data_IF_161509024959
#
_entry.id   IF_161509024959
#
_cell.length_a   1.000
_cell.length_b   1.000
_cell.length_c   1.000
_cell.angle_alpha   90.00
_cell.angle_beta   90.00
_cell.angle_gamma   90.00
#
_symmetry.space_group_name_H-M   'P 1'
#
loop_
_entity.id
_entity.type
_entity.pdbx_description
1 polymer ?
#
# COMPACT_ATOMS: atom_id res chain seq x y z
N UNK A 1 18.69 7.06 7.43
CA UNK A 1 18.74 5.84 7.68
C UNK A 1 17.72 5.11 5.86
N UNK A 2 18.39 4.59 5.66
CA UNK A 2 17.80 3.77 4.39
C UNK A 2 16.58 3.09 5.04
N UNK A 3 15.48 3.38 4.48
CA UNK A 3 14.45 2.03 4.69
C UNK A 3 13.60 2.15 3.73
N UNK A 4 13.71 0.91 3.13
CA UNK A 4 12.84 0.03 1.29
C UNK A 4 11.60 -0.13 2.19
N UNK A 5 10.28 0.15 2.64
CA UNK A 5 9.31 -0.74 3.12
C UNK A 5 7.76 -0.61 2.61
N UNK A 6 7.41 -1.65 2.85
CA UNK A 6 5.95 -2.05 2.11
C UNK A 6 4.99 -1.85 3.47
N UNK A 7 3.93 -1.12 2.93
CA UNK A 7 2.78 -1.17 4.02
C UNK A 7 1.79 -1.84 3.25
N UNK A 8 1.16 -3.31 4.67
CA UNK A 8 0.27 -4.09 4.10
C UNK A 8 -1.27 -4.09 4.78
N UNK A 9 -2.29 -3.97 4.47
CA UNK A 9 -2.86 -3.93 5.16
C UNK A 9 -4.75 -3.91 4.34
N UNK A 10 -5.88 -4.38 4.83
CA UNK A 10 -6.92 -4.18 4.26
C UNK A 10 -7.09 -3.11 3.88
N UNK A 11 -8.38 -2.36 3.17
CA UNK A 11 -8.76 -1.46 2.33
C UNK A 11 -9.72 -0.92 3.69
N UNK A 12 -9.21 0.25 4.21
CA UNK A 12 -9.85 1.36 5.16
C UNK A 12 -9.10 0.87 6.68
N UNK A 13 -8.22 0.09 6.93
CA UNK A 13 -6.89 -0.09 7.87
C UNK A 13 -6.30 1.34 8.50
N UNK A 14 -6.49 2.59 7.47
CA UNK A 14 -5.72 3.30 7.65
C UNK A 14 -3.87 3.71 6.73
N UNK A 15 -3.72 2.98 5.92
CA UNK A 15 -2.75 3.10 5.36
C UNK A 15 -2.38 4.20 4.94
N UNK A 16 -2.82 4.79 3.75
CA UNK A 16 -2.64 6.26 3.38
C UNK A 16 -2.39 7.49 4.22
N UNK A 17 -2.61 7.37 5.79
CA UNK A 17 -2.88 7.91 6.74
C UNK A 17 -1.20 7.66 7.52
N UNK A 18 -1.31 6.78 7.74
CA UNK A 18 -0.09 6.23 8.50
C UNK A 18 1.51 6.03 7.47
N UNK A 19 1.12 6.05 6.64
CA UNK A 19 2.33 6.17 4.92
C UNK A 19 2.65 7.36 5.73
N UNK A 20 2.15 8.37 5.11
CA UNK A 20 2.48 9.95 4.95
C UNK A 20 3.14 9.61 6.46
N UNK A 21 2.40 9.68 7.29
CA UNK A 21 3.09 10.16 9.28
C UNK A 21 4.51 9.41 9.18
N UNK A 22 4.55 8.00 8.51
CA UNK A 22 6.01 7.62 8.80
C UNK A 22 6.71 7.64 8.13
N UNK A 23 6.66 8.02 7.06
CA UNK A 23 7.09 8.61 5.60
C UNK A 23 8.16 9.62 6.07
N UNK A 24 6.98 10.36 6.47
CA UNK A 24 7.68 12.22 6.73
C UNK A 24 8.49 12.01 8.40
N UNK A 25 8.11 11.14 9.54
CA UNK A 25 8.65 10.82 10.29
C UNK A 25 10.31 9.76 9.87
N UNK A 26 10.36 9.31 9.11
CA UNK A 26 11.53 8.60 8.74
C UNK A 26 12.74 9.58 7.24
N UNK A 27 11.90 10.36 6.89
CA UNK A 27 12.28 11.26 6.16
C UNK A 27 12.83 10.92 4.37
N UNK A 28 11.28 10.11 4.29
CA UNK A 28 11.52 8.83 2.56
C UNK A 28 10.48 9.38 1.81
N UNK A 29 10.04 9.22 0.44
CA UNK A 29 9.45 8.94 0.00
C UNK A 29 7.63 8.38 0.39
N UNK A 30 6.30 8.52 0.41
CA UNK A 30 5.38 7.81 0.42
C UNK A 30 4.87 7.53 -1.36
N UNK A 31 5.15 6.34 -1.71
CA UNK A 31 4.76 5.78 -2.57
C UNK A 31 3.07 5.10 -2.98
N UNK A 32 1.95 5.92 -3.12
CA UNK A 32 0.88 5.00 -3.20
C UNK A 32 0.71 4.88 -4.65
N UNK A 33 0.14 3.35 -4.85
CA UNK A 33 -0.59 3.40 -6.54
C UNK A 33 -1.89 3.71 -6.66
N UNK A 34 -2.84 3.69 -5.41
CA UNK A 34 -3.81 3.93 -5.44
C UNK A 34 -4.01 5.88 -5.71
N UNK A 35 -3.08 6.35 -4.99
CA UNK A 35 -2.73 7.93 -5.70
C UNK A 35 -2.63 8.53 -6.85
N UNK A 36 -1.65 7.64 -7.34
CA UNK A 36 -1.23 7.64 -8.54
C UNK A 36 -2.37 7.72 -9.85
N UNK A 37 -3.10 5.83 -9.71
CA UNK A 37 -4.04 5.92 -10.34
C UNK A 37 -5.13 7.17 -10.34
N UNK A 38 -5.47 7.71 -9.21
CA UNK A 38 -6.99 8.69 -8.67
C UNK A 38 -6.11 9.62 -9.87
N UNK A 39 -4.87 10.01 -9.30
CA UNK A 39 -4.48 11.53 -10.24
C UNK A 39 -4.67 11.10 -11.62
N UNK A 40 -4.72 10.38 -12.22
CA UNK A 40 -4.80 9.93 -13.84
C UNK A 40 -5.91 9.78 -14.14
N UNK A 41 -6.56 9.01 -13.09
CA UNK A 41 -8.20 9.72 -13.52
C UNK A 41 -8.71 10.78 -13.11
N UNK A 42 -8.35 11.36 -12.69
CA UNK A 42 -8.50 12.86 -12.01
C UNK A 42 -8.48 13.82 -13.40
N UNK A 43 -7.14 13.51 -13.83
CA UNK A 43 -6.43 14.16 -15.12
C UNK A 43 -6.99 13.79 -16.61
N UNK A 44 -7.74 12.86 -16.63
CA UNK A 44 -8.65 12.44 -17.72
C UNK A 44 -7.43 11.12 -18.48
N UNK A 45 -5.72 10.98 -18.25
CA UNK A 45 -5.18 10.75 -18.80
C UNK A 45 -5.48 9.24 -19.68
N UNK A 46 -4.95 9.03 -20.57
CA UNK A 46 -5.69 7.37 -21.20
C UNK A 46 -5.44 6.24 -20.26
N UNK A 47 -4.20 6.54 -19.55
CA UNK A 47 -4.12 5.66 -18.38
C UNK A 47 -4.86 5.47 -17.48
N UNK A 48 -5.26 7.25 -16.50
CA UNK A 48 -6.74 7.05 -15.75
C UNK A 48 -7.83 6.51 -16.46
N UNK A 49 -8.51 6.94 -17.56
CA UNK A 49 -9.28 6.06 -18.49
C UNK A 49 -9.19 4.45 -17.97
N UNK A 50 -8.25 3.60 -18.39
CA UNK A 50 -7.70 2.36 -18.23
C UNK A 50 -8.12 1.97 -17.07
N UNK A 51 -7.93 2.36 -16.51
CA UNK A 51 -7.73 2.62 -15.14
C UNK A 51 -8.82 2.21 -13.94
N UNK A 52 -9.22 2.95 -14.63
CA UNK A 52 -11.36 3.38 -13.73
C UNK A 52 -12.35 2.47 -14.27
N UNK A 53 -12.28 1.93 -15.39
CA UNK A 53 -12.42 0.49 -15.84
C UNK A 53 -12.38 -0.57 -14.91
N UNK A 54 -11.00 -0.94 -14.06
CA UNK A 54 -10.82 -1.51 -12.71
C UNK A 54 -11.42 -1.08 -11.45
N UNK A 55 -10.81 0.00 -11.12
CA UNK A 55 -11.16 0.57 -9.65
C UNK A 55 -12.56 0.40 -9.15
N UNK A 56 -13.73 1.65 -10.53
CA UNK A 56 -14.75 1.38 -10.06
C UNK A 56 -15.32 0.34 -9.73
N UNK A 57 -14.92 -1.11 -10.12
CA UNK A 57 -15.54 -2.34 -9.58
C UNK A 57 -14.60 -2.90 -8.71
N UNK A 58 -14.11 -2.02 -8.18
CA UNK A 58 -13.22 -2.78 -6.83
C UNK A 58 -11.82 -3.95 -6.89
N UNK A 59 -11.72 -3.44 -9.00
CA UNK A 59 -10.72 -5.20 -9.33
C UNK A 59 -9.60 -3.71 -9.17
N UNK A 60 -8.40 -5.44 -9.31
CA UNK A 60 -6.96 -4.93 -9.80
C UNK A 60 -6.98 -4.69 -10.94
N UNK A 61 -6.13 -3.39 -10.75
CA UNK A 61 -5.18 -2.80 -12.11
C UNK A 61 -4.32 -4.08 -12.66
N UNK A 62 -4.62 -4.49 -14.12
CA UNK A 62 -3.27 -5.72 -14.66
C UNK A 62 -2.04 -5.38 -14.26
N UNK A 63 -1.24 -6.09 -13.75
CA UNK A 63 0.43 -5.89 -13.40
C UNK A 63 0.97 -5.72 -14.36
N UNK A 64 1.08 -5.74 -15.70
CA UNK A 64 1.75 -5.15 -16.35
C UNK A 64 2.05 -3.73 -16.47
N UNK A 65 0.84 -2.64 -16.09
CA UNK A 65 0.69 -1.17 -15.32
C UNK A 65 1.08 -1.07 -14.60
N UNK A 66 0.57 -1.72 -13.59
CA UNK A 66 1.35 -1.69 -12.33
C UNK A 66 2.39 -1.53 -11.85
N UNK A 67 2.81 -2.67 -12.35
CA UNK A 67 4.66 -2.81 -11.73
C UNK A 67 5.25 -1.91 -13.19
N UNK A 68 5.32 -1.73 -14.14
CA UNK A 68 5.77 -0.15 -15.48
C UNK A 68 5.57 0.97 -14.31
N UNK A 69 4.76 1.25 -14.00
CA UNK A 69 4.51 2.55 -13.12
C UNK A 69 5.16 2.72 -11.51
N UNK A 70 5.07 1.32 -11.04
CA UNK A 70 5.95 1.34 -9.63
C UNK A 70 7.69 1.72 -10.09
N UNK A 71 8.12 0.60 -11.31
CA UNK A 71 9.29 0.99 -11.81
C UNK A 71 9.20 2.22 -12.01
N UNK A 72 8.85 2.53 -12.74
CA UNK A 72 8.98 4.53 -13.73
C UNK A 72 9.02 5.19 -11.90
N UNK A 73 8.48 5.11 -10.82
CA UNK A 73 8.45 5.77 -10.19
C UNK A 73 10.03 5.54 -8.65
N UNK A 74 10.32 4.33 -8.74
CA UNK A 74 11.33 4.03 -8.04
C UNK A 74 12.38 4.12 -8.12
N UNK A 75 12.91 4.63 -9.65
CA UNK A 75 14.08 5.16 -10.37
C UNK A 75 14.10 6.59 -10.22
N UNK A 76 13.44 7.37 -9.66
CA UNK A 76 13.45 8.45 -9.27
C UNK A 76 13.93 8.53 -8.40
N UNK A 77 15.23 9.97 -8.57
CA UNK A 77 16.41 10.08 -7.49
C UNK A 77 15.91 10.09 -5.64
N UNK A 78 14.49 10.90 -5.52
CA UNK A 78 13.87 10.31 -4.17
C UNK A 78 13.51 9.48 -3.20
N UNK A 79 13.58 8.46 -4.58
CA UNK A 79 13.59 6.82 -3.61
C UNK A 79 14.92 6.29 -3.92
N UNK A 80 15.79 6.65 -4.52
CA UNK A 80 17.09 5.91 -4.02
C UNK A 80 17.78 5.53 -2.27
N UNK A 81 17.77 6.45 -1.30
CA UNK A 81 17.66 6.32 -0.24
C UNK A 81 16.79 5.79 0.48
N UNK A 82 15.51 5.43 -0.09
CA UNK A 82 14.51 4.84 0.53
C UNK A 82 13.08 4.92 0.29
N UNK A 83 11.97 4.36 0.20
CA UNK A 83 10.97 4.63 0.13
C UNK A 83 10.08 4.08 1.14
N UNK A 84 8.60 4.07 1.33
CA UNK A 84 7.48 3.42 1.76
C UNK A 84 6.33 3.46 0.71
N UNK A 85 5.86 2.03 0.38
CA UNK A 85 5.04 1.79 -0.83
C UNK A 85 3.77 1.15 -0.21
N UNK A 86 2.73 1.93 -0.40
CA UNK A 86 1.56 1.69 -0.19
C UNK A 86 0.31 1.24 -1.22
N UNK A 87 -0.35 0.35 -1.12
CA UNK A 87 -1.26 -0.24 -2.12
C UNK A 87 -0.27 -0.99 -3.30
N UNK A 88 1.16 -1.50 -3.13
CA UNK A 88 2.31 -2.30 -4.12
C UNK A 88 3.08 -3.10 -3.17
N UNK A 89 3.77 -4.08 -3.22
CA UNK A 89 2.67 -5.05 -4.40
C UNK A 89 1.18 -5.69 -3.58
N UNK A 90 0.11 -6.14 -4.58
CA UNK A 90 -1.04 -6.79 -3.94
C UNK A 90 -1.25 -8.11 -4.31
N UNK A 91 -0.24 -8.83 -5.12
CA UNK A 91 -0.26 -10.30 -4.96
C UNK A 91 0.88 -10.09 -5.15
N UNK A 92 1.22 -11.64 -5.45
CA UNK A 92 2.95 -12.62 -5.27
C UNK A 92 3.21 -12.32 -6.19
N UNK A 93 2.83 -12.42 -7.68
CA UNK A 93 3.64 -12.20 -9.06
C UNK A 93 3.90 -10.56 -8.77
N UNK A 94 3.44 -9.97 -7.95
CA UNK A 94 4.37 -8.16 -8.10
C UNK A 94 5.12 -8.12 -7.07
N UNK A 95 5.16 -9.30 -5.88
CA UNK A 95 6.35 -9.64 -4.66
C UNK A 95 7.52 -9.84 -6.02
N UNK A 96 7.95 -10.52 -6.41
CA UNK A 96 8.79 -11.39 -6.83
C UNK A 96 8.91 -10.01 -8.28
N UNK A 97 8.35 -9.15 -9.12
CA UNK A 97 8.41 -8.33 -9.76
C UNK A 97 9.29 -6.96 -8.90
N UNK A 98 8.64 -6.68 -7.82
CA UNK A 98 8.99 -5.85 -6.98
C UNK A 98 10.86 -6.04 -6.80
N UNK A 99 11.03 -7.49 -6.28
CA UNK A 99 12.33 -8.03 -6.19
C UNK A 99 13.27 -7.77 -7.25
N UNK A 100 13.02 -7.85 -8.63
CA UNK A 100 13.43 -7.75 -9.40
C UNK A 100 14.20 -6.03 -9.60
N UNK A 101 12.86 -5.29 -9.79
CA UNK A 101 13.16 -3.80 -9.57
C UNK A 101 14.38 -4.02 -8.50
N UNK A 102 13.94 -4.03 -7.61
CA UNK A 102 15.37 -3.61 -5.87
C UNK A 102 16.55 -4.25 -6.56
N UNK A 103 16.47 -5.70 -7.42
CA UNK A 103 18.25 -6.44 -7.55
C UNK A 103 18.58 -5.42 -8.64
N UNK A 104 17.56 -4.58 -9.50
CA UNK A 104 18.73 -3.67 -10.74
C UNK A 104 19.21 -3.12 -10.37
N UNK A 105 18.85 -2.32 -9.35
CA UNK A 105 19.74 -1.18 -8.27
C UNK A 105 20.32 -1.43 -7.01
N UNK A 106 20.85 -3.02 -7.08
CA UNK A 106 21.39 -4.01 -6.17
C UNK A 106 20.97 -3.57 -4.24
N UNK A 107 19.49 -3.26 -4.20
CA UNK A 107 18.70 -3.14 -3.19
C UNK A 107 18.03 -4.53 -3.07
N UNK A 108 17.45 -3.86 -1.43
CA UNK A 108 16.52 -5.04 -1.18
C UNK A 108 15.53 -4.52 -0.49
N UNK A 109 14.44 -4.98 0.22
CA UNK A 109 13.58 -4.97 0.78
C UNK A 109 13.90 -5.15 1.85
N UNK A 110 13.54 -3.88 3.14
CA UNK A 110 14.23 -4.10 4.86
C UNK A 110 12.97 -4.56 5.65
N UNK A 111 11.36 -4.07 5.00
CA UNK A 111 10.55 -4.00 6.02
C UNK A 111 9.15 -4.41 5.08
N UNK A 112 8.12 -5.27 5.07
CA UNK A 112 7.30 -5.39 5.52
C UNK A 112 6.32 -5.06 6.00
N UNK A 113 5.40 -4.18 6.30
CA UNK A 113 4.77 -4.03 7.83
C UNK A 113 2.80 -3.76 7.39
N UNK A 114 2.50 -5.19 8.10
CA UNK A 114 1.43 -5.37 8.17
C UNK A 114 0.29 -4.59 8.97
N UNK A 115 -0.72 -3.56 8.43
CA UNK A 115 -1.53 -2.81 9.56
C UNK A 115 -2.90 -4.06 9.46
N UNK A 116 -3.16 -4.56 11.07
CA UNK A 116 -4.22 -5.42 11.28
C UNK A 116 -5.22 -4.66 11.54
N UNK A 117 -6.39 -4.58 11.21
CA UNK A 117 -7.51 -4.18 10.94
C UNK A 117 -8.91 -5.45 11.29
N UNK A 118 -9.92 -4.67 12.34
CA UNK A 118 -11.02 -5.97 12.21
C UNK A 118 -11.84 -5.46 10.94
N UNK A 119 -12.53 -6.17 10.16
CA UNK A 119 -13.33 -5.41 9.09
C UNK A 119 -14.44 -5.15 9.63
N UNK A 120 -15.22 -5.19 10.91
CA UNK A 120 -16.08 -4.80 11.67
C UNK A 120 -16.18 -3.57 11.44
N UNK A 121 -14.59 -3.05 11.85
CA UNK A 121 -14.49 -1.43 12.07
C UNK A 121 -13.81 -0.89 10.65
N UNK A 122 -13.33 -1.53 9.72
CA UNK A 122 -13.30 -0.91 8.15
C UNK A 122 -13.92 -0.75 7.81
N UNK A 123 -15.21 -1.37 7.37
CA UNK A 123 -16.18 -1.07 6.61
C UNK A 123 -16.76 -0.01 6.86
N UNK A 124 -17.47 0.59 8.10
CA UNK A 124 -17.58 1.84 8.87
C UNK A 124 -16.75 3.14 8.20
N UNK A 125 -15.82 2.40 8.66
CA UNK A 125 -14.47 3.41 8.09
C UNK A 125 -14.72 3.90 6.66
N UNK A 126 -14.61 2.84 5.71
CA UNK A 126 -14.83 2.86 3.98
C UNK A 126 -15.81 3.86 3.91
N UNK A 127 -16.96 3.84 4.50
CA UNK A 127 -18.54 4.36 4.08
C UNK A 127 -18.21 6.06 4.40
N UNK A 128 -17.94 6.44 5.46
CA UNK A 128 -17.66 7.54 6.39
C UNK A 128 -16.43 8.45 5.34
N UNK A 129 -15.70 7.41 4.94
CA UNK A 129 -14.54 8.04 4.10
C UNK A 129 -15.09 8.49 2.83
N UNK A 130 -16.14 7.63 2.04
CA UNK A 130 -17.04 7.52 0.69
C UNK A 130 -17.55 9.01 0.86
N UNK A 131 -18.17 9.16 1.90
CA UNK A 131 -19.33 10.61 2.16
C UNK A 131 -18.27 11.72 2.10
N UNK A 132 -17.45 11.70 2.70
CA UNK A 132 -16.33 12.92 3.19
C UNK A 132 -15.26 13.11 2.29
N UNK A 133 -15.10 11.97 1.29
CA UNK A 133 -13.73 12.59 0.27
C UNK A 133 -14.77 12.31 -1.23
N UNK A 134 -15.82 11.99 -1.66
CA UNK A 134 -16.56 12.00 -2.44
C UNK A 134 -16.10 10.95 -3.34
N UNK A 135 -15.72 9.41 -2.64
CA UNK A 135 -14.96 8.68 -3.17
C UNK A 135 -16.12 7.72 -4.03
N UNK A 136 -16.23 7.73 -5.33
CA UNK A 136 -17.17 7.20 -6.22
C UNK A 136 -16.64 5.12 -5.98
N UNK A 137 -15.18 5.23 -6.15
CA UNK A 137 -14.50 3.60 -5.83
C UNK A 137 -15.05 2.71 -4.00
N UNK A 138 -15.89 4.03 -2.82
CA UNK A 138 -16.13 3.71 -1.67
C UNK A 138 -17.37 3.28 -1.68
N UNK A 139 -18.46 2.74 -2.67
CA UNK A 139 -19.91 2.04 -2.77
C UNK A 139 -19.92 0.61 -1.60
N UNK A 140 -20.28 0.48 -0.91
CA UNK A 140 -21.06 -1.07 -0.10
C UNK A 140 -20.30 -2.51 -0.95
N UNK A 141 -20.85 -2.22 -2.14
CA UNK A 141 -20.64 -3.29 -2.96
C UNK A 141 -19.52 -3.12 -3.24
N UNK A 142 -18.52 -2.08 -3.69
CA UNK A 142 -17.43 -2.32 -3.95
C UNK A 142 -16.21 -2.54 -2.62
N UNK A 143 -16.72 -1.78 -1.80
CA UNK A 143 -16.04 -2.49 -0.72
C UNK A 143 -15.86 -3.70 -0.24
N UNK A 144 -17.08 -4.32 -0.27
CA UNK A 144 -17.31 -5.66 0.34
C UNK A 144 -16.37 -6.61 -0.57
N UNK A 145 -16.38 -6.07 -2.26
CA UNK A 145 -15.64 -7.06 -3.13
C UNK A 145 -13.97 -6.73 -3.02
N UNK A 146 -13.93 -5.00 -2.72
CA UNK A 146 -12.42 -5.14 -2.43
C UNK A 146 -11.78 -5.64 -1.07
N UNK A 147 -12.59 -5.79 -0.43
CA UNK A 147 -12.01 -6.93 0.98
C UNK A 147 -11.84 -8.65 0.58
N UNK A 148 -13.05 -8.79 -0.22
CA UNK A 148 -13.03 -10.23 -0.65
C UNK A 148 -11.37 -10.19 -1.38
N UNK A 149 -10.84 -9.29 -2.53
CA UNK A 149 -9.79 -9.52 -3.63
C UNK A 149 -8.84 -9.23 -2.60
N UNK A 150 -9.00 -8.14 -1.45
CA UNK A 150 -7.55 -8.32 -0.42
C UNK A 150 -7.38 -9.70 0.20
N UNK A 151 -8.57 -10.52 0.50
CA UNK A 151 -8.08 -11.58 1.43
C UNK A 151 -7.91 -12.63 0.55
N UNK A 152 -8.08 -12.49 -0.93
CA UNK A 152 -7.56 -14.04 -2.03
C UNK A 152 -6.08 -13.78 -2.62
N UNK A 153 -5.65 -12.34 -2.79
CA UNK A 153 -4.76 -11.77 -3.84
C UNK A 153 -3.79 -11.61 -2.55
N UNK A 154 -3.88 -10.60 -1.47
CA UNK A 154 -3.11 -9.40 -0.73
C UNK A 154 -2.81 -10.27 0.48
N UNK A 155 -3.78 -10.99 1.19
CA UNK A 155 -3.41 -11.47 2.55
C UNK A 155 -2.23 -12.73 2.25
N UNK A 156 -2.46 -13.29 1.11
CA UNK A 156 -0.99 -14.04 1.08
C UNK A 156 -0.02 -13.81 1.21
N UNK A 157 0.75 -12.19 0.14
CA UNK A 157 2.00 -11.53 0.75
C UNK A 157 2.53 -11.50 1.72
N UNK A 158 1.67 -11.38 3.19
CA UNK A 158 1.98 -11.67 4.53
C UNK A 158 2.87 -12.57 4.52
N UNK A 159 2.13 -14.05 4.09
CA UNK A 159 2.69 -14.86 4.36
C UNK A 159 4.19 -15.50 3.96
N UNK A 160 3.99 -14.78 2.79
CA UNK A 160 5.70 -14.77 1.70
C UNK A 160 6.68 -13.83 2.75
N UNK A 161 6.60 -12.88 3.29
CA UNK A 161 7.39 -11.52 4.13
C UNK A 161 7.58 -12.43 5.21
N UNK A 162 6.28 -13.11 5.72
CA UNK A 162 6.88 -13.69 7.07
C UNK A 162 7.95 -14.51 6.37
N UNK A 163 7.98 -15.77 5.40
CA UNK A 163 8.59 -16.75 5.37
C UNK A 163 10.34 -16.17 5.15
N UNK A 164 9.94 -15.16 4.62
CA UNK A 164 11.02 -14.43 4.47
C UNK A 164 11.81 -13.24 5.65
N UNK A 165 11.38 -13.92 6.90
CA UNK A 165 11.64 -13.08 7.72
C UNK A 165 11.45 -11.49 8.40
N UNK A 166 10.57 -10.82 6.65
CA UNK A 166 10.55 -9.37 6.85
C UNK A 166 9.26 -9.12 7.51
N UNK A 167 8.45 -9.98 7.87
CA UNK A 167 7.37 -9.02 8.34
C UNK A 167 6.92 -9.16 9.43
N UNK A 168 6.18 -7.56 10.14
CA UNK A 168 5.84 -7.13 11.18
C UNK A 168 4.43 -6.83 11.21
N UNK A 169 3.84 -7.28 12.29
CA UNK A 169 2.16 -6.89 12.36
C UNK A 169 2.09 -5.57 13.40
N UNK A 170 1.19 -5.04 13.04
CA UNK A 170 1.00 -3.73 13.94
C UNK A 170 -0.45 -3.60 14.10
N UNK A 171 -0.77 -3.52 15.15
CA UNK A 171 -2.67 -3.35 15.27
C UNK A 171 -2.84 -2.02 14.79
N UNK A 172 -3.57 -1.99 14.04
CA UNK A 172 -3.87 -0.40 12.97
C UNK A 172 -5.45 0.04 14.09
N UNK A 173 -5.87 -0.48 14.76
CA UNK A 173 -6.86 0.20 15.34
C UNK A 173 -6.39 0.97 16.66
N UNK A 174 -7.53 2.51 17.23
CA UNK A 174 -7.44 3.43 17.91
C UNK A 174 -6.79 4.44 16.99
N UNK A 175 -6.38 5.48 18.07
CA UNK A 175 -6.06 6.72 17.70
C UNK A 175 -4.78 6.90 17.02
N UNK A 176 -4.81 7.58 15.61
CA UNK A 176 -3.57 8.17 14.42
C UNK A 176 -2.70 8.06 15.27
N UNK A 177 -2.23 8.82 16.03
CA UNK A 177 -0.33 9.46 16.58
C UNK A 177 -0.54 7.76 17.36
N UNK A 178 -1.11 6.94 18.29
CA UNK A 178 -0.70 6.05 18.79
C UNK A 178 -0.52 4.64 18.03
N UNK A 179 -1.26 4.22 16.51
CA UNK A 179 -1.18 4.08 15.60
C UNK A 179 0.91 4.32 14.80
N UNK A 180 0.64 5.26 14.27
CA UNK A 180 2.09 6.07 14.28
C UNK A 180 3.56 5.64 14.78
N UNK A 181 2.76 5.59 16.08
CA UNK A 181 4.30 5.56 17.14
C UNK A 181 4.36 3.97 17.27
N UNK A 182 3.61 3.05 17.11
CA UNK A 182 3.57 1.08 17.25
C UNK A 182 4.47 0.99 15.84
N UNK A 183 4.11 1.43 14.41
CA UNK A 183 4.75 1.42 13.58
C UNK A 183 5.64 2.04 13.21
N UNK A 184 6.22 2.81 14.32
CA UNK A 184 8.01 3.87 14.05
C UNK A 184 8.39 2.55 15.12
N UNK A 185 7.64 2.24 16.44
CA UNK A 185 8.62 1.23 16.82
C UNK A 185 8.96 -0.24 16.35
N UNK A 186 7.96 -0.70 15.86
CA UNK A 186 8.01 -2.18 15.13
C UNK A 186 9.65 -1.94 13.84
N UNK A 187 9.47 -0.67 13.26
CA UNK A 187 10.52 -0.37 11.89
C UNK A 187 11.77 -0.38 12.70
N UNK A 188 11.52 0.28 13.88
CA UNK A 188 12.95 0.76 14.30
C UNK A 188 13.66 -0.38 15.22
N UNK A 189 13.22 -1.54 15.63
CA UNK A 189 12.93 -3.22 16.39
C UNK A 189 13.73 -3.91 14.82
N UNK A 190 12.95 -3.93 13.97
CA UNK A 190 13.45 -4.59 13.10
C UNK A 190 15.09 -4.05 12.14
N UNK A 191 15.47 -2.80 12.05
CA UNK A 191 16.45 -2.34 11.31
C UNK A 191 17.68 -2.03 12.36
N UNK A 192 17.62 -2.97 13.59
CA UNK A 192 18.67 -3.20 14.36
C UNK A 192 18.70 -4.35 14.70
#
# INVERSE_FOLDING_TARGET
>A
MTARLVLLGPPGAGKGTQAAKVAAALGIPTISTGDLFRSNIKGGTPLGRKVQEYTSRGALVPDSVTNEMVRDRLAQDDAAEGFLLDGYPRNVAQVAELDAILADTGAQLDLAVELVADPDVVVPRLLKRAEVEGREDDTEDVIRHRLDVYARETAPIASVYAERGLLTQVDGIGEVDDVTSRLLAAIGTAAG
#
